data_IF_313372605866
#
_entry.id   IF_313372605866
#
_cell.length_a   1.000
_cell.length_b   1.000
_cell.length_c   1.000
_cell.angle_alpha   90.00
_cell.angle_beta   90.00
_cell.angle_gamma   90.00
#
_symmetry.space_group_name_H-M   'P 1'
#
loop_
_entity.id
_entity.type
_entity.pdbx_description
1 polymer ?
#
# COMPACT_ATOMS: atom_id res chain seq x y z
N UNK A 1 -31.00 5.60 -2.51
CA UNK A 1 -29.67 5.89 -3.55
C UNK A 1 -28.59 6.00 -2.98
N UNK A 2 -27.47 4.93 -2.66
CA UNK A 2 -26.96 4.60 -1.66
C UNK A 2 -25.48 5.51 -1.63
N UNK A 3 -25.49 6.73 -1.12
CA UNK A 3 -23.57 7.51 -0.97
C UNK A 3 -23.88 7.80 0.51
N UNK A 4 -22.82 7.62 0.94
CA UNK A 4 -22.31 8.42 1.82
C UNK A 4 -22.82 7.33 3.64
N UNK A 5 -21.79 6.20 3.69
CA UNK A 5 -21.91 6.12 5.20
C UNK A 5 -20.56 6.01 5.40
N UNK A 6 -19.50 5.76 4.56
CA UNK A 6 -18.19 5.55 4.81
C UNK A 6 -17.00 7.07 5.23
N UNK A 7 -17.86 8.13 5.36
CA UNK A 7 -17.47 9.19 6.05
C UNK A 7 -17.61 9.32 7.68
N UNK A 8 -16.77 8.22 8.15
CA UNK A 8 -15.92 8.42 9.51
C UNK A 8 -15.88 7.18 10.20
N UNK A 9 -14.81 6.50 9.57
CA UNK A 9 -14.42 5.18 10.39
C UNK A 9 -12.36 5.76 10.85
N UNK A 10 -12.19 6.42 11.96
CA UNK A 10 -10.46 6.05 12.16
C UNK A 10 -10.25 4.78 12.43
N UNK A 11 -11.34 3.84 12.61
CA UNK A 11 -11.33 2.31 12.74
C UNK A 11 -11.53 1.69 11.58
N UNK A 12 -10.33 1.34 10.70
CA UNK A 12 -10.74 -0.44 10.25
C UNK A 12 -11.34 -1.22 11.17
N UNK A 13 -12.02 -2.01 11.39
CA UNK A 13 -11.85 -2.88 13.06
C UNK A 13 -11.12 -3.83 12.19
N UNK A 14 -10.60 -4.75 13.08
CA UNK A 14 -9.23 -6.05 13.17
C UNK A 14 -10.19 -6.80 12.38
N UNK A 15 -11.57 -6.89 12.18
CA UNK A 15 -11.87 -7.79 11.22
C UNK A 15 -11.47 -7.62 9.68
N UNK A 16 -11.85 -6.29 9.26
CA UNK A 16 -11.05 -6.90 8.00
C UNK A 16 -9.47 -6.95 7.58
N UNK A 17 -8.89 -6.06 8.46
CA UNK A 17 -7.44 -7.03 7.99
C UNK A 17 -7.49 -8.39 8.44
N UNK A 18 -8.30 -9.05 9.36
CA UNK A 18 -8.00 -10.56 9.50
C UNK A 18 -8.99 -11.11 8.19
N UNK A 19 -10.31 -10.87 7.72
CA UNK A 19 -10.97 -11.65 6.75
C UNK A 19 -9.80 -11.76 4.95
N UNK A 20 -8.87 -10.57 4.83
CA UNK A 20 -8.48 -10.32 4.26
C UNK A 20 -7.04 -11.20 3.56
N UNK A 21 -6.54 -11.37 5.41
CA UNK A 21 -5.18 -11.73 5.49
C UNK A 21 -5.90 -13.72 5.41
N UNK A 22 -6.82 -14.28 6.13
CA UNK A 22 -7.41 -15.09 6.23
C UNK A 22 -7.69 -15.95 4.48
N UNK A 23 -8.01 -15.16 3.74
CA UNK A 23 -8.38 -15.35 2.30
C UNK A 23 -7.26 -15.84 1.93
N UNK A 24 -5.57 -14.62 2.00
CA UNK A 24 -4.70 -14.80 0.92
C UNK A 24 -4.05 -16.13 2.13
N UNK A 25 -4.13 -16.51 2.85
CA UNK A 25 -3.54 -17.60 3.57
C UNK A 25 -4.38 -18.87 2.73
N UNK A 26 -5.70 -18.69 3.02
CA UNK A 26 -6.36 -20.20 2.28
C UNK A 26 -5.72 -19.95 0.84
N UNK A 27 -6.01 -19.30 0.17
CA UNK A 27 -5.42 -19.45 -1.31
C UNK A 27 -4.27 -19.99 -1.53
N UNK A 28 -3.29 -19.79 -0.88
CA UNK A 28 -1.62 -19.94 -0.88
C UNK A 28 -1.22 -20.93 -0.48
N UNK A 29 -2.04 -21.61 0.50
CA UNK A 29 -2.42 -23.00 1.00
C UNK A 29 -2.84 -24.15 -0.02
N UNK A 30 -3.38 -23.45 -1.34
CA UNK A 30 -4.13 -24.89 -2.20
C UNK A 30 -2.97 -24.75 -3.64
N UNK A 31 -2.02 -23.46 -3.74
CA UNK A 31 -1.36 -23.32 -4.77
C UNK A 31 0.30 -23.27 -4.24
N UNK A 32 1.42 -23.78 -5.05
CA UNK A 32 2.34 -24.37 -5.20
C UNK A 32 2.75 -22.59 -5.38
N UNK A 33 2.52 -21.76 -4.81
CA UNK A 33 3.48 -19.86 -4.65
C UNK A 33 4.19 -20.05 -3.83
N UNK A 34 5.67 -19.45 -4.15
CA UNK A 34 6.40 -19.38 -2.89
C UNK A 34 5.70 -18.27 -1.77
N UNK A 35 6.25 -18.93 -0.30
CA UNK A 35 5.66 -18.02 0.57
C UNK A 35 6.80 -16.80 0.62
N UNK A 36 5.95 -16.15 1.31
CA UNK A 36 6.81 -14.44 1.83
C UNK A 36 5.61 -13.94 2.72
N UNK A 37 6.15 -13.06 3.31
CA UNK A 37 5.47 -12.42 4.97
C UNK A 37 4.34 -11.76 4.44
N UNK A 38 2.99 -12.24 4.34
CA UNK A 38 1.85 -11.84 4.43
C UNK A 38 1.40 -10.69 5.39
N UNK A 39 1.72 -10.70 6.43
CA UNK A 39 1.55 -9.70 7.96
C UNK A 39 1.96 -8.81 7.73
N UNK A 40 3.31 -8.47 7.05
CA UNK A 40 4.22 -7.70 6.76
C UNK A 40 3.42 -6.28 5.82
N UNK A 41 3.19 -7.13 4.96
CA UNK A 41 2.53 -7.20 3.92
C UNK A 41 1.32 -6.31 3.73
N UNK A 42 0.65 -6.47 4.37
CA UNK A 42 -0.69 -5.88 5.27
C UNK A 42 -0.24 -4.41 6.10
N UNK A 43 0.72 -5.09 6.89
CA UNK A 43 1.22 -3.36 7.28
C UNK A 43 1.08 -2.18 6.58
N UNK A 44 1.98 -2.98 5.33
CA UNK A 44 3.05 -1.72 4.25
C UNK A 44 0.78 -1.08 3.76
N UNK A 45 0.71 -1.85 3.15
CA UNK A 45 -0.63 -1.87 2.86
C UNK A 45 -1.69 -0.76 3.65
N UNK A 46 -2.01 -0.84 5.09
CA UNK A 46 -2.22 -0.45 5.92
C UNK A 46 -1.53 1.94 6.08
N UNK A 47 -0.60 1.15 6.18
CA UNK A 47 0.01 2.07 6.08
C UNK A 47 0.14 3.39 5.58
N UNK A 48 0.07 2.51 3.92
CA UNK A 48 -0.51 3.42 2.81
C UNK A 48 -1.70 4.04 3.19
N UNK A 49 -3.01 3.29 3.50
CA UNK A 49 -4.38 4.00 3.80
C UNK A 49 -4.64 5.10 4.81
N UNK A 50 -3.97 4.52 6.46
CA UNK A 50 -3.52 5.76 6.89
C UNK A 50 -2.73 6.90 6.23
N UNK A 51 -1.52 7.01 5.49
CA UNK A 51 -0.89 8.02 4.88
C UNK A 51 -1.48 8.64 4.11
N UNK A 52 -2.42 7.89 3.70
CA UNK A 52 -3.08 8.61 2.69
C UNK A 52 -4.47 9.69 3.32
N UNK A 53 -5.11 9.08 4.41
CA UNK A 53 -5.65 9.71 5.58
C UNK A 53 -5.57 10.79 6.07
N UNK A 54 -4.14 10.82 6.19
CA UNK A 54 -3.29 12.08 7.00
C UNK A 54 -2.90 13.12 5.89
N UNK A 55 -2.59 12.84 4.55
CA UNK A 55 -2.53 13.68 3.76
C UNK A 55 -2.73 13.03 2.06
N UNK A 56 -3.85 13.35 1.76
CA UNK A 56 -4.26 12.78 0.35
C UNK A 56 -3.20 13.65 -0.62
N UNK A 57 -2.71 14.81 -0.22
CA UNK A 57 -1.92 15.49 -1.33
C UNK A 57 -0.14 14.58 -1.54
N UNK A 58 0.42 13.99 -0.45
CA UNK A 58 2.04 13.44 -0.01
C UNK A 58 2.01 12.08 -0.08
N UNK A 59 1.21 11.37 0.21
CA UNK A 59 0.92 9.94 0.89
C UNK A 59 1.95 8.97 -0.42
N UNK A 60 2.10 9.68 -1.76
CA UNK A 60 2.53 8.81 -2.93
C UNK A 60 3.96 9.13 -2.84
N UNK A 61 4.97 10.30 -1.69
CA UNK A 61 5.85 10.70 -1.81
C UNK A 61 6.67 9.74 -0.66
N UNK A 62 5.55 9.05 0.12
CA UNK A 62 6.71 7.98 1.08
C UNK A 62 6.83 6.71 0.57
N UNK A 63 8.05 6.21 1.13
CA UNK A 63 8.69 5.32 0.43
C UNK A 63 8.40 3.38 1.48
N UNK A 64 8.95 3.10 1.48
CA UNK A 64 8.35 1.26 1.62
C UNK A 64 9.44 0.48 1.39
N UNK A 65 9.38 -0.41 2.50
CA UNK A 65 10.71 -1.72 2.69
C UNK A 65 10.02 -2.67 2.04
N UNK A 66 10.69 -2.95 0.83
CA UNK A 66 10.19 -4.36 -0.09
C UNK A 66 10.29 -5.91 1.26
N UNK A 67 9.66 -6.35 1.32
CA UNK A 67 8.71 -7.55 2.38
C UNK A 67 9.90 -9.10 1.34
N UNK A 68 10.37 -9.21 0.21
CA UNK A 68 10.60 -9.73 -0.62
C UNK A 68 12.38 -9.60 -0.38
N UNK A 69 12.66 -8.20 -0.44
CA UNK A 69 14.25 -8.11 -0.35
C UNK A 69 15.01 -7.68 0.29
N UNK A 70 13.98 -6.85 1.65
CA UNK A 70 14.50 -5.78 2.39
C UNK A 70 14.96 -5.04 1.94
N UNK A 71 14.55 -4.49 0.68
CA UNK A 71 15.17 -2.93 0.23
C UNK A 71 14.39 -1.88 0.66
N UNK A 72 14.75 -1.03 0.98
CA UNK A 72 14.31 0.52 0.74
C UNK A 72 13.95 0.99 -0.48
N UNK A 73 12.75 1.45 -1.11
CA UNK A 73 12.41 2.16 -2.19
C UNK A 73 13.44 3.21 -2.02
N UNK A 74 14.26 3.76 -3.17
CA UNK A 74 14.65 4.98 -3.62
C UNK A 74 13.54 6.16 -3.27
N UNK A 75 13.29 7.22 -2.46
CA UNK A 75 13.32 8.43 -2.78
C UNK A 75 13.16 8.78 -4.39
N UNK A 76 12.02 9.18 -5.07
CA UNK A 76 11.97 9.84 -6.01
C UNK A 76 12.57 11.19 -6.20
N UNK A 77 13.51 11.84 -7.47
CA UNK A 77 13.79 13.21 -7.39
C UNK A 77 12.87 14.06 -7.58
N UNK A 78 11.39 13.80 -7.89
CA UNK A 78 10.70 15.00 -7.62
C UNK A 78 9.22 14.53 -6.67
N UNK A 79 8.77 15.54 -6.05
CA UNK A 79 7.21 15.35 -5.49
C UNK A 79 6.52 14.82 -6.04
N UNK A 80 5.58 14.03 -5.89
CA UNK A 80 4.46 13.39 -6.69
C UNK A 80 3.81 15.04 -7.13
N UNK A 81 3.44 15.87 -6.03
CA UNK A 81 2.11 17.09 -6.97
C UNK A 81 3.08 18.02 -7.76
N UNK A 82 4.56 17.75 -7.54
CA UNK A 82 5.15 18.55 -9.19
C UNK A 82 5.41 17.80 -9.93
N UNK A 83 5.41 16.10 -10.27
CA UNK A 83 5.29 15.64 -11.03
C UNK A 83 4.33 15.75 -11.90
N UNK A 84 4.33 16.73 -13.14
CA UNK A 84 3.55 16.69 -13.99
C UNK A 84 3.63 15.42 -15.99
N UNK A 85 4.77 15.22 -15.48
CA UNK A 85 5.10 14.50 -16.72
C UNK A 85 4.65 13.06 -16.00
N UNK A 86 4.04 12.09 -17.01
CA UNK A 86 3.62 10.85 -16.34
C UNK A 86 4.56 9.96 -17.45
N UNK A 87 5.60 10.33 -18.29
CA UNK A 87 6.62 9.16 -19.07
C UNK A 87 7.49 8.40 -17.82
N UNK A 88 7.59 6.92 -18.89
CA UNK A 88 8.68 6.61 -17.96
C UNK A 88 10.08 7.05 -18.01
N UNK A 89 10.53 7.47 -19.63
CA UNK A 89 11.70 8.06 -19.26
C UNK A 89 12.07 9.34 -18.12
N UNK A 90 11.13 9.97 -18.02
CA UNK A 90 11.26 11.13 -17.09
C UNK A 90 11.60 10.25 -15.77
N UNK A 91 10.44 9.21 -15.07
CA UNK A 91 10.52 8.56 -14.05
C UNK A 91 11.92 7.67 -13.42
N UNK A 92 12.15 7.09 -14.87
CA UNK A 92 13.64 6.45 -14.01
C UNK A 92 14.77 7.48 -13.79
N UNK A 93 14.92 8.54 -14.33
CA UNK A 93 15.78 9.42 -14.34
C UNK A 93 16.02 9.36 -13.14
N UNK A 94 17.57 9.96 -12.92
CA UNK A 94 18.09 9.24 -11.90
C UNK A 94 18.70 10.13 -10.68
#
# INVERSE_FOLDING_TARGET
MFVSQYSNSIYLPNLYRKQYFDYLIDLLNLIDYPYFNIEQTMEILFDCIISRNKNILTYKDKICTSVITNTIAKQHHTTWIKELRHCLEDFIQK
#
